data_IF_772171727917
#
_entry.id   IF_772171727917
#
_cell.length_a   1.000
_cell.length_b   1.000
_cell.length_c   1.000
_cell.angle_alpha   90.00
_cell.angle_beta   90.00
_cell.angle_gamma   90.00
#
_symmetry.space_group_name_H-M   'P 1'
#
loop_
_entity.id
_entity.type
_entity.pdbx_description
1 polymer ?
#
# COMPACT_ATOMS: atom_id res chain seq x y z
N UNK A 1 -12.31 -11.64 18.74
CA UNK A 1 -11.45 -10.83 18.25
C UNK A 1 -10.81 -11.57 16.99
N UNK A 2 -9.73 -10.87 16.32
CA UNK A 2 -8.86 -11.59 15.20
C UNK A 2 -8.21 -12.34 16.11
N UNK A 3 -7.33 -12.43 17.62
CA UNK A 3 -6.69 -13.14 18.26
C UNK A 3 -7.26 -14.86 18.56
N UNK A 4 -8.78 -14.31 18.54
CA UNK A 4 -9.68 -15.58 18.97
C UNK A 4 -9.89 -16.48 17.57
N UNK A 5 -10.11 -15.91 15.96
CA UNK A 5 -9.76 -16.96 15.07
C UNK A 5 -8.82 -16.92 14.36
N UNK A 6 -7.67 -16.46 14.93
CA UNK A 6 -6.02 -17.01 14.19
C UNK A 6 -5.26 -18.06 14.65
N UNK A 7 -4.75 -19.19 14.92
CA UNK A 7 -4.12 -20.06 15.67
C UNK A 7 -2.20 -19.10 15.19
N UNK A 8 -1.95 -18.97 16.31
CA UNK A 8 -0.71 -18.22 15.76
C UNK A 8 0.59 -19.53 14.81
N UNK A 9 -0.04 -20.80 15.28
CA UNK A 9 0.89 -21.36 14.35
C UNK A 9 0.39 -21.89 12.83
N UNK A 10 -1.12 -21.35 12.58
CA UNK A 10 -1.60 -20.96 11.02
C UNK A 10 -0.63 -20.39 10.23
N UNK A 11 0.17 -20.69 9.37
CA UNK A 11 1.01 -19.85 8.85
C UNK A 11 0.14 -19.15 7.16
N UNK A 12 -0.88 -19.77 6.93
CA UNK A 12 -2.31 -19.29 5.91
C UNK A 12 -1.71 -17.59 5.50
N UNK A 13 -1.42 -17.02 4.63
CA UNK A 13 -1.88 -15.43 4.62
C UNK A 13 -3.47 -15.46 4.61
N UNK A 14 -4.43 -16.31 3.43
CA UNK A 14 -5.31 -15.77 2.81
C UNK A 14 -6.71 -16.11 3.64
N UNK A 15 -7.66 -15.11 3.25
CA UNK A 15 -8.87 -15.47 4.20
C UNK A 15 -9.41 -16.82 3.32
N UNK A 16 -10.34 -17.70 3.98
CA UNK A 16 -11.17 -18.35 3.92
C UNK A 16 -12.24 -18.61 4.93
N UNK A 17 -13.39 -18.37 3.85
CA UNK A 17 -14.08 -18.62 4.34
C UNK A 17 -14.84 -19.71 5.38
N UNK A 18 -14.94 -21.36 4.60
CA UNK A 18 -15.16 -22.41 5.30
C UNK A 18 -14.45 -22.50 6.70
N UNK A 19 -13.31 -22.13 6.65
CA UNK A 19 -13.00 -22.02 8.33
C UNK A 19 -13.07 -20.73 9.39
N UNK A 20 -13.92 -19.91 8.52
CA UNK A 20 -13.89 -18.74 9.34
C UNK A 20 -12.50 -17.80 9.58
N UNK A 21 -11.90 -17.81 8.71
CA UNK A 21 -10.19 -17.17 9.06
C UNK A 21 -10.21 -16.21 8.32
N UNK A 22 -10.13 -15.04 8.84
CA UNK A 22 -10.42 -13.77 7.69
C UNK A 22 -9.00 -13.42 7.04
N UNK A 23 -7.59 -14.42 6.89
CA UNK A 23 -6.40 -13.79 6.53
C UNK A 23 -5.82 -13.05 7.45
N UNK A 24 -4.73 -12.88 7.07
CA UNK A 24 -3.33 -11.69 7.90
C UNK A 24 -2.75 -10.74 6.78
N UNK A 25 -2.68 -10.07 8.02
CA UNK A 25 -1.78 -8.69 7.46
C UNK A 25 -2.89 -7.51 6.57
N UNK A 26 -2.58 -6.40 6.58
CA UNK A 26 -3.05 -5.49 5.69
C UNK A 26 -3.45 -6.14 3.77
N UNK A 27 -2.35 -6.58 4.33
CA UNK A 27 -2.71 -7.63 2.23
C UNK A 27 -4.00 -8.27 2.24
N UNK A 28 -4.31 -9.59 3.63
CA UNK A 28 -5.65 -10.22 2.99
C UNK A 28 -5.80 -10.22 4.32
N UNK A 29 -6.21 -9.48 5.41
CA UNK A 29 -7.54 -9.29 6.37
C UNK A 29 -8.51 -8.57 5.96
N UNK A 30 -9.76 -9.36 5.90
CA UNK A 30 -11.21 -9.07 5.44
C UNK A 30 -11.59 -8.44 6.71
N UNK A 31 -11.37 -8.52 7.66
CA UNK A 31 -11.67 -7.92 9.18
C UNK A 31 -11.70 -6.14 9.28
N UNK A 32 -12.17 -5.78 10.28
CA UNK A 32 -12.48 -4.05 10.37
C UNK A 32 -10.60 -3.73 11.24
N UNK A 33 -10.05 -3.45 10.72
CA UNK A 33 -9.01 -3.51 11.80
C UNK A 33 -9.34 -1.76 12.42
N UNK A 34 -8.83 -1.84 13.95
CA UNK A 34 -8.72 -0.55 14.62
C UNK A 34 -8.49 0.57 14.52
N UNK A 35 -6.78 0.25 14.08
CA UNK A 35 -5.77 1.02 13.32
C UNK A 35 -5.38 0.60 12.10
N UNK A 36 -5.60 0.89 10.64
CA UNK A 36 -4.96 0.36 9.61
C UNK A 36 -3.67 0.27 9.62
N UNK A 37 -2.91 -0.38 9.02
CA UNK A 37 -1.47 -0.26 8.68
C UNK A 37 -0.83 0.40 7.68
N UNK A 38 -0.27 1.54 8.17
CA UNK A 38 0.45 2.60 7.90
C UNK A 38 -1.00 4.07 7.77
N UNK A 39 -1.55 4.01 9.23
CA UNK A 39 -1.87 4.84 9.66
C UNK A 39 -0.95 5.46 10.46
N UNK A 40 -1.27 6.98 10.77
CA UNK A 40 -0.18 7.77 11.62
C UNK A 40 -0.53 9.11 11.43
N UNK A 41 -0.34 10.28 12.78
CA UNK A 41 -0.82 11.66 12.79
C UNK A 41 0.54 11.90 12.80
N UNK A 42 0.17 13.19 12.19
CA UNK A 42 1.36 14.08 12.58
C UNK A 42 0.82 15.38 12.91
N UNK A 43 2.04 16.55 13.72
CA UNK A 43 1.59 17.75 14.69
C UNK A 43 1.28 18.87 13.36
N UNK A 44 1.25 18.52 12.35
CA UNK A 44 1.07 20.06 11.13
C UNK A 44 0.61 18.98 10.35
N UNK A 45 -0.61 19.11 9.04
CA UNK A 45 -1.00 19.15 8.23
C UNK A 45 -0.41 19.09 7.01
N UNK A 46 -0.54 17.79 5.69
CA UNK A 46 0.33 17.68 4.47
C UNK A 46 -1.28 17.90 3.48
N UNK A 47 -0.65 18.05 2.33
CA UNK A 47 -1.80 18.03 1.42
C UNK A 47 -0.92 17.26 0.04
N UNK A 48 -1.30 16.50 -0.22
CA UNK A 48 -0.97 15.49 -1.33
C UNK A 48 -1.01 15.46 -2.81
N UNK A 49 -0.78 15.79 -3.83
CA UNK A 49 -1.47 15.04 -5.33
C UNK A 49 -0.20 14.46 -5.80
N UNK A 50 -0.96 13.27 -6.60
CA UNK A 50 -0.61 12.39 -6.85
C UNK A 50 -0.83 12.62 -8.72
N UNK A 51 0.65 12.38 -9.48
CA UNK A 51 0.48 12.12 -10.71
C UNK A 51 0.79 10.85 -11.22
N UNK A 52 0.57 10.14 -12.13
CA UNK A 52 0.40 8.88 -12.63
C UNK A 52 0.93 8.79 -14.27
N UNK A 53 1.76 8.37 -14.41
CA UNK A 53 2.18 7.97 -16.20
C UNK A 53 2.93 6.90 -16.52
N UNK A 54 1.97 5.90 -17.18
CA UNK A 54 2.35 5.16 -18.00
C UNK A 54 3.35 5.43 -18.60
N UNK A 55 4.88 4.88 -18.43
CA UNK A 55 5.74 4.63 -19.11
C UNK A 55 5.94 3.21 -19.77
N UNK A 56 5.17 3.38 -21.35
CA UNK A 56 5.41 2.03 -22.00
C UNK A 56 6.89 1.72 -22.78
N UNK A 57 7.88 1.27 -22.03
CA UNK A 57 9.10 0.83 -21.93
C UNK A 57 8.63 -1.19 -22.50
N UNK A 58 9.43 -1.22 -23.30
CA UNK A 58 9.28 -2.72 -23.81
C UNK A 58 10.67 -3.54 -22.39
N UNK A 59 9.67 -3.93 -21.43
CA UNK A 59 10.38 -4.27 -20.46
C UNK A 59 10.82 -6.13 -20.72
N UNK A 60 12.01 -5.91 -21.35
CA UNK A 60 12.53 -7.56 -21.14
C UNK A 60 12.63 -7.66 -19.80
N UNK A 61 11.93 -8.59 -19.61
CA UNK A 61 12.00 -9.18 -17.98
C UNK A 61 13.13 -10.39 -17.87
N UNK A 62 14.29 -10.35 -17.77
CA UNK A 62 15.19 -11.49 -17.91
C UNK A 62 14.80 -12.25 -17.29
N UNK A 63 15.06 -13.43 -18.27
CA UNK A 63 14.45 -15.14 -17.49
C UNK A 63 13.29 -15.53 -17.65
N UNK A 64 12.49 -14.31 -18.30
CA UNK A 64 11.24 -15.06 -18.87
C UNK A 64 11.20 -15.35 -20.71
N UNK A 65 10.52 -16.64 -20.70
CA UNK A 65 10.32 -17.44 -22.29
C UNK A 65 9.58 -16.51 -23.04
N UNK A 66 8.71 -15.38 -22.28
CA UNK A 66 7.79 -14.47 -23.42
C UNK A 66 7.89 -13.44 -23.05
N UNK A 67 8.44 -12.17 -24.20
CA UNK A 67 7.94 -10.83 -24.29
C UNK A 67 6.76 -10.70 -23.67
N UNK A 68 6.43 -10.40 -22.54
CA UNK A 68 5.35 -9.42 -21.77
C UNK A 68 5.23 -8.53 -22.42
N UNK A 69 4.45 -7.74 -22.80
CA UNK A 69 4.16 -5.95 -22.65
C UNK A 69 4.43 -5.13 -21.00
N UNK A 70 5.25 -5.46 -20.62
CA UNK A 70 5.65 -4.93 -19.46
C UNK A 70 5.33 -3.53 -19.82
N UNK A 71 4.99 -2.73 -18.90
CA UNK A 71 4.65 -1.22 -18.31
C UNK A 71 5.40 -1.28 -17.55
N UNK A 72 6.16 0.27 -17.70
CA UNK A 72 6.55 1.03 -16.41
C UNK A 72 5.40 2.09 -16.30
N UNK A 73 4.95 1.72 -14.40
CA UNK A 73 4.33 3.17 -13.86
C UNK A 73 5.38 3.82 -13.14
N UNK A 74 4.96 5.38 -13.81
CA UNK A 74 6.25 6.20 -12.48
C UNK A 74 5.18 6.81 -11.73
N UNK A 75 4.57 7.20 -10.69
CA UNK A 75 3.85 7.73 -9.47
C UNK A 75 4.93 9.32 -8.71
N UNK A 76 4.37 9.99 -9.30
CA UNK A 76 5.12 11.04 -8.79
C UNK A 76 4.20 11.67 -7.55
N UNK A 77 4.53 11.96 -6.52
CA UNK A 77 3.69 12.71 -4.92
C UNK A 77 4.52 13.80 -4.90
N UNK A 78 3.65 14.94 -4.99
CA UNK A 78 3.87 16.29 -4.44
C UNK A 78 3.22 16.52 -2.77
N UNK A 79 4.36 17.01 -2.03
CA UNK A 79 3.60 17.20 -0.70
C UNK A 79 3.63 18.49 -0.20
N UNK A 80 2.95 19.12 0.13
CA UNK A 80 3.11 20.65 0.53
C UNK A 80 2.54 20.55 2.07
N UNK A 81 3.22 20.82 2.96
CA UNK A 81 2.93 21.26 4.42
C UNK A 81 2.37 22.26 4.40
N UNK A 82 0.53 23.04 4.90
CA UNK A 82 -0.57 23.10 4.75
C UNK A 82 -0.31 23.67 6.41
N UNK A 83 0.45 23.09 7.34
CA UNK A 83 0.02 23.29 8.58
C UNK A 83 0.93 24.46 9.19
N UNK A 84 1.39 24.87 10.42
CA UNK A 84 2.14 25.96 11.04
C UNK A 84 3.29 25.50 11.62
N UNK A 85 3.92 24.52 11.54
CA UNK A 85 5.08 24.38 12.21
C UNK A 85 5.98 23.06 11.46
N UNK A 86 7.05 22.95 11.17
CA UNK A 86 7.81 22.34 10.40
C UNK A 86 7.42 20.17 10.94
N UNK A 87 7.40 19.77 9.92
CA UNK A 87 6.72 18.00 10.41
C UNK A 87 7.74 17.36 9.18
N UNK A 88 7.50 15.89 9.68
CA UNK A 88 8.28 15.00 8.24
C UNK A 88 6.75 14.12 7.98
N UNK A 89 6.88 14.07 6.77
CA UNK A 89 5.40 13.26 6.21
C UNK A 89 6.36 11.90 5.73
N UNK A 90 5.62 11.10 5.74
CA UNK A 90 6.01 9.52 5.77
C UNK A 90 4.65 9.35 4.81
N UNK A 91 5.37 8.86 3.15
CA UNK A 91 4.38 8.48 2.09
C UNK A 91 4.36 6.51 2.11
N UNK A 92 3.48 6.65 1.89
CA UNK A 92 3.65 4.71 1.65
C UNK A 92 2.25 4.52 0.61
N UNK A 93 2.74 4.46 -0.68
CA UNK A 93 2.03 4.13 -1.93
C UNK A 93 1.84 2.07 -2.58
N UNK A 94 0.59 2.11 -2.04
CA UNK A 94 0.02 1.00 -2.15
C UNK A 94 -0.40 0.70 -3.68
N UNK A 95 -0.71 -0.66 -4.42
CA UNK A 95 -0.79 -0.87 -5.68
C UNK A 95 -2.05 -2.10 -4.91
N UNK A 96 -2.97 -1.98 -5.86
CA UNK A 96 -4.53 -2.91 -5.74
C UNK A 96 -4.36 -3.69 -7.17
N UNK A 97 -4.36 -4.52 -7.11
CA UNK A 97 -4.30 -5.77 -8.32
C UNK A 97 -5.90 -5.51 -8.91
N UNK A 98 -6.77 -5.47 -10.35
CA UNK A 98 -8.27 -6.05 -10.22
C UNK A 98 -8.43 -7.02 -9.44
N UNK A 99 -9.85 -6.91 -9.11
CA UNK A 99 -10.57 -7.58 -8.15
C UNK A 99 -9.99 -7.67 -6.87
N UNK A 100 -9.32 -6.83 -6.65
CA UNK A 100 -8.08 -6.93 -5.07
C UNK A 100 -9.62 -7.32 -4.00
N UNK A 101 -8.71 -8.36 -3.43
CA UNK A 101 -9.55 -9.34 -2.46
C UNK A 101 -10.03 -10.24 -2.65
N UNK A 102 -10.87 -10.57 -3.87
CA UNK A 102 -11.67 -11.41 -4.63
C UNK A 102 -10.53 -12.89 -4.60
N UNK A 103 -11.17 -13.76 -4.18
CA UNK A 103 -10.54 -15.11 -4.84
C UNK A 103 -8.72 -15.19 -4.28
N UNK A 104 -8.89 -14.75 -3.54
CA UNK A 104 -7.94 -15.16 -2.57
C UNK A 104 -6.62 -13.70 -2.86
N UNK A 105 -6.86 -12.72 -3.40
CA UNK A 105 -6.05 -11.45 -3.94
C UNK A 105 -5.82 -10.56 -3.23
N UNK A 106 -4.50 -10.63 -3.12
CA UNK A 106 -4.27 -9.44 -1.67
C UNK A 106 -5.36 -7.95 -2.15
N UNK A 107 -5.68 -7.30 -0.97
CA UNK A 107 -6.56 -5.87 -1.38
C UNK A 107 -5.50 -5.04 -1.60
N UNK A 108 -4.52 -5.28 -1.02
CA UNK A 108 -3.11 -4.29 -2.03
C UNK A 108 -2.14 -4.56 -1.53
N UNK A 109 -1.12 -3.73 -2.23
CA UNK A 109 0.87 -4.33 -1.18
C UNK A 109 1.08 -3.53 -1.16
N UNK A 110 2.32 -3.13 -0.18
CA UNK A 110 3.45 -1.56 -0.28
C UNK A 110 4.43 -1.63 -1.87
N UNK A 111 4.06 -0.48 -2.39
CA UNK A 111 5.18 -0.78 -3.48
C UNK A 111 6.29 -0.06 -3.55
N UNK A 112 5.99 1.03 -2.24
CA UNK A 112 7.15 1.92 -2.60
C UNK A 112 6.74 2.92 -1.03
N UNK A 113 7.79 3.50 -0.19
CA UNK A 113 7.34 4.38 0.46
C UNK A 113 8.69 5.80 0.64
N UNK A 114 8.43 6.48 1.64
CA UNK A 114 9.21 7.66 1.38
C UNK A 114 9.09 8.95 3.13
N UNK A 115 10.16 9.07 2.96
CA UNK A 115 9.75 10.43 4.34
C UNK A 115 10.67 11.44 3.51
N UNK A 116 9.58 12.67 3.64
CA UNK A 116 10.29 13.98 3.54
C UNK A 116 10.03 14.56 4.68
N UNK A 117 10.82 15.55 4.75
CA UNK A 117 11.16 17.02 6.05
C UNK A 117 10.60 18.39 5.54
N UNK A 118 9.56 18.34 6.04
CA UNK A 118 9.02 19.93 5.28
C UNK A 118 8.92 21.22 6.62
N UNK A 119 9.31 22.49 5.95
CA UNK A 119 8.91 23.77 7.01
C UNK A 119 7.45 24.04 6.89
N UNK A 120 7.14 24.65 7.46
CA UNK A 120 5.73 25.38 7.40
C UNK A 120 5.42 26.11 5.65
N UNK A 121 4.61 26.01 4.89
CA UNK A 121 4.21 26.33 3.83
C UNK A 121 5.60 25.57 2.51
N UNK A 122 6.11 24.70 3.13
CA UNK A 122 7.08 24.15 2.26
C UNK A 122 6.21 22.97 1.17
N UNK A 123 6.97 22.60 -0.05
CA UNK A 123 6.59 21.47 -1.16
C UNK A 123 7.52 21.09 -1.62
#
# INVERSE_FOLDING_TARGET
SFAEAVALDDYAMRPNSSRKYPGRTHRFYTGVPVYSFGEGLSYTRFEHSLDVALVAAPLRAAGAARAGRGAVVVATVSVANIGRIRGDEVLLLFGAPPDAGRHGRPRQQLLAFSRVTLAAGEV
#
